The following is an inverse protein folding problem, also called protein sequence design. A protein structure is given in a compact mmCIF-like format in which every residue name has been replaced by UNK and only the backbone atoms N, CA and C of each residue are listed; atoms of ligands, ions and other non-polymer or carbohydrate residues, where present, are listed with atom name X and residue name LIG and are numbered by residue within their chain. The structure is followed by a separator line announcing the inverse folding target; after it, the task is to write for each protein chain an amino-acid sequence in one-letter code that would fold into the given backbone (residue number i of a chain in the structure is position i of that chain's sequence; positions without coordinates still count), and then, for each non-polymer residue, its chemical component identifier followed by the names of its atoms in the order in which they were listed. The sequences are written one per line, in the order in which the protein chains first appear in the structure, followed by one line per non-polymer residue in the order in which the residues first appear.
data_IF_966590828190
#
_entry.id   IF_966590828190
#
_cell.length_a   1.000
_cell.length_b   1.000
_cell.length_c   1.000
_cell.angle_alpha   90.00
_cell.angle_beta   90.00
_cell.angle_gamma   90.00
#
_symmetry.space_group_name_H-M   'P 1'
#
loop_
_entity.id
_entity.type
_entity.pdbx_description
1 polymer ?
#
# COMPACT_ATOMS: atom_id res chain seq x y z
N UNK A 1 6.48 19.49 -51.36
CA UNK A 1 6.25 18.10 -50.66
C UNK A 1 5.79 18.50 -48.90
N UNK A 2 4.81 18.01 -48.70
CA UNK A 2 3.84 18.12 -47.72
C UNK A 2 4.69 17.26 -46.59
N UNK A 3 5.09 17.94 -45.33
CA UNK A 3 5.86 16.82 -43.94
C UNK A 3 5.25 15.71 -44.14
N UNK A 4 5.56 14.98 -43.76
CA UNK A 4 5.39 13.58 -42.98
C UNK A 4 4.90 13.98 -42.10
N UNK A 5 3.84 14.17 -41.38
CA UNK A 5 3.24 14.44 -39.70
C UNK A 5 3.69 13.12 -39.39
N UNK A 6 4.43 12.91 -38.39
CA UNK A 6 4.66 11.98 -37.36
C UNK A 6 3.23 11.26 -36.72
N UNK A 7 2.79 10.46 -37.13
CA UNK A 7 1.95 9.69 -36.48
C UNK A 7 2.47 9.63 -35.00
N UNK A 8 1.97 10.57 -33.95
CA UNK A 8 2.19 10.46 -32.34
C UNK A 8 1.70 8.91 -32.19
N UNK A 9 1.77 8.07 -31.82
CA UNK A 9 0.99 6.73 -31.22
C UNK A 9 0.08 6.85 -30.19
N UNK A 10 -0.92 6.91 -31.07
CA UNK A 10 -2.30 6.71 -30.43
C UNK A 10 -2.40 5.96 -29.35
N UNK A 11 -1.53 5.44 -28.59
CA UNK A 11 -1.78 4.44 -27.82
C UNK A 11 -0.89 5.36 -26.84
N UNK A 12 -1.73 5.52 -25.07
CA UNK A 12 -1.52 6.02 -23.73
C UNK A 12 0.11 5.18 -23.30
N UNK A 13 0.80 5.91 -22.75
CA UNK A 13 2.43 5.92 -22.69
C UNK A 13 2.23 4.76 -21.91
N UNK A 14 1.61 4.30 -20.81
CA UNK A 14 1.92 3.54 -19.75
C UNK A 14 1.78 1.95 -20.67
N UNK A 15 0.80 1.85 -21.60
CA UNK A 15 0.57 1.15 -22.46
C UNK A 15 2.25 0.14 -23.31
N UNK A 16 2.99 -0.20 -22.52
CA UNK A 16 4.47 -0.78 -23.04
C UNK A 16 5.71 -0.02 -22.85
N UNK A 17 5.00 0.52 -21.95
CA UNK A 17 6.12 1.37 -21.07
C UNK A 17 6.84 0.29 -20.43
N UNK A 18 8.33 0.90 -19.92
CA UNK A 18 9.59 0.39 -19.03
C UNK A 18 9.90 1.21 -17.86
N UNK A 19 9.31 0.25 -16.77
CA UNK A 19 9.31 1.13 -15.41
C UNK A 19 10.44 1.29 -15.21
N UNK A 20 11.71 1.75 -14.13
CA UNK A 20 12.31 1.44 -13.50
C UNK A 20 11.84 1.12 -12.34
N UNK A 21 11.94 0.24 -11.47
CA UNK A 21 11.65 0.80 -10.16
C UNK A 21 12.39 0.84 -8.83
N UNK A 22 12.17 1.28 -8.29
CA UNK A 22 13.14 2.41 -7.24
C UNK A 22 12.57 2.10 -5.63
N UNK A 23 13.73 1.11 -4.87
CA UNK A 23 13.37 1.15 -3.52
C UNK A 23 14.06 2.13 -2.89
N UNK A 24 13.39 3.32 -1.94
CA UNK A 24 14.28 4.40 -1.67
C UNK A 24 14.92 4.57 -0.81
N UNK A 25 14.87 3.53 0.25
CA UNK A 25 15.56 3.21 1.90
C UNK A 25 17.01 2.86 0.96
N UNK A 26 17.04 1.85 0.36
CA UNK A 26 18.06 1.17 -0.70
C UNK A 26 19.16 1.96 -1.65
N UNK A 27 18.51 3.17 -2.09
CA UNK A 27 18.88 3.57 -3.38
C UNK A 27 19.92 4.29 -3.38
N UNK A 28 19.92 5.81 -2.89
CA UNK A 28 21.01 6.55 -2.10
C UNK A 28 20.59 7.40 -0.91
N UNK A 29 21.80 7.24 -0.02
CA UNK A 29 21.51 8.42 0.95
C UNK A 29 22.14 9.68 0.60
N UNK A 30 21.78 11.11 0.93
CA UNK A 30 22.35 12.14 0.86
C UNK A 30 22.57 13.15 2.49
N UNK A 31 22.20 12.25 3.47
CA UNK A 31 22.10 13.26 4.72
C UNK A 31 23.24 12.62 5.18
N UNK A 32 23.32 11.09 5.29
CA UNK A 32 24.33 10.52 6.53
C UNK A 32 23.51 9.86 7.08
N UNK A 33 22.51 9.48 7.42
CA UNK A 33 21.98 8.73 8.18
C UNK A 33 21.64 7.04 8.18
N UNK A 34 22.74 6.80 6.46
CA UNK A 34 22.53 5.59 5.99
C UNK A 34 21.34 4.70 5.54
N UNK A 35 20.13 5.85 5.39
CA UNK A 35 19.08 5.52 4.87
C UNK A 35 18.98 6.31 3.75
N UNK A 36 18.54 5.73 2.38
CA UNK A 36 18.31 6.27 0.92
C UNK A 36 16.77 7.58 1.33
N UNK A 37 17.25 8.63 0.60
CA UNK A 37 16.04 9.51 0.98
C UNK A 37 15.86 9.79 -0.53
N UNK A 38 14.38 10.78 -1.25
CA UNK A 38 14.14 11.56 -2.13
C UNK A 38 15.31 12.37 -2.97
N UNK A 39 15.91 13.17 -2.17
CA UNK A 39 16.69 13.40 -2.88
C UNK A 39 17.98 12.56 -3.56
N UNK A 40 17.78 11.86 -2.80
CA UNK A 40 18.92 10.57 -3.67
C UNK A 40 18.50 10.33 -4.81
N UNK A 41 17.58 9.75 -4.89
CA UNK A 41 16.35 9.74 -5.89
C UNK A 41 16.83 10.77 -6.90
N UNK A 42 16.34 11.99 -6.39
CA UNK A 42 16.44 13.14 -7.68
C UNK A 42 17.94 13.04 -8.23
N UNK A 43 19.13 13.26 -7.34
CA UNK A 43 20.55 13.60 -7.62
C UNK A 43 20.85 12.33 -8.81
N UNK A 44 19.83 11.16 -8.92
CA UNK A 44 20.38 10.10 -9.75
C UNK A 44 19.05 9.52 -10.91
N UNK A 45 18.59 10.76 -11.40
CA UNK A 45 17.24 10.71 -12.17
C UNK A 45 17.86 11.06 -13.30
N UNK A 46 19.32 11.70 -14.12
CA UNK A 46 19.90 11.87 -15.16
C UNK A 46 20.62 10.01 -15.56
N UNK A 47 20.71 9.36 -14.53
CA UNK A 47 21.32 7.79 -14.73
C UNK A 47 19.93 6.96 -14.90
N UNK A 48 18.87 6.78 -14.67
CA UNK A 48 18.00 6.53 -14.44
C UNK A 48 17.49 6.63 -16.13
N UNK A 49 17.23 7.79 -16.29
CA UNK A 49 17.19 8.42 -17.61
C UNK A 49 17.82 7.74 -18.88
N UNK A 50 19.29 7.70 -18.98
CA UNK A 50 19.99 7.24 -19.65
C UNK A 50 20.11 5.94 -19.85
N UNK A 51 19.26 5.39 -19.11
CA UNK A 51 18.94 3.52 -19.26
C UNK A 51 17.96 3.56 -20.22
N UNK A 52 17.26 4.88 -20.43
CA UNK A 52 16.08 4.71 -22.19
C UNK A 52 14.50 3.92 -20.83
N UNK A 53 14.19 4.41 -20.01
CA UNK A 53 13.00 3.90 -19.22
C UNK A 53 12.33 4.63 -19.26
N UNK A 54 10.90 4.45 -19.44
CA UNK A 54 9.66 5.47 -19.72
C UNK A 54 9.45 6.15 -18.08
N UNK A 55 9.45 5.47 -17.31
CA UNK A 55 9.11 6.17 -15.72
C UNK A 55 9.92 5.52 -15.07
N UNK A 56 9.66 5.89 -13.65
CA UNK A 56 10.19 5.51 -12.25
C UNK A 56 9.12 4.76 -10.98
N UNK A 57 8.90 3.76 -10.97
CA UNK A 57 8.29 3.23 -9.47
C UNK A 57 9.03 3.64 -8.09
N UNK A 58 8.63 4.63 -7.63
CA UNK A 58 9.09 4.57 -6.38
C UNK A 58 8.23 3.91 -5.04
N UNK A 59 8.86 2.64 -4.72
CA UNK A 59 7.84 2.12 -3.24
C UNK A 59 7.44 2.73 -2.11
N UNK A 60 6.73 2.45 -1.41
CA UNK A 60 6.33 3.79 -0.19
C UNK A 60 7.30 4.40 0.19
N UNK A 61 7.26 5.50 0.59
CA UNK A 61 7.86 6.90 1.11
C UNK A 61 7.26 7.66 1.85
N UNK A 62 5.86 7.24 2.38
CA UNK A 62 4.91 7.82 3.19
C UNK A 62 5.45 7.56 4.70
N UNK A 63 4.59 8.73 5.28
CA UNK A 63 4.86 8.07 6.95
C UNK A 63 4.47 7.27 7.36
N UNK A 64 5.39 6.62 8.30
CA UNK A 64 5.48 4.47 8.85
C UNK A 64 6.34 4.70 9.73
N UNK A 65 5.65 3.87 10.72
CA UNK A 65 6.38 3.35 11.55
C UNK A 65 7.19 2.47 11.24
N UNK A 66 7.61 2.37 9.71
CA UNK A 66 8.92 1.15 9.63
C UNK A 66 8.63 -0.24 9.92
N UNK A 67 7.57 -0.81 10.39
CA UNK A 67 7.24 -2.42 10.83
C UNK A 67 7.50 -3.09 9.53
N UNK A 68 7.15 -2.87 8.51
CA UNK A 68 6.83 -3.49 7.13
C UNK A 68 7.25 -2.43 6.15
N UNK A 69 8.61 -1.39 6.46
CA UNK A 69 9.29 -0.74 5.90
C UNK A 69 8.78 0.16 4.78
N UNK A 70 7.47 0.78 5.16
CA UNK A 70 6.80 1.61 4.46
C UNK A 70 5.49 1.51 3.93
N UNK A 71 5.38 0.14 4.34
CA UNK A 71 3.93 -0.68 4.02
C UNK A 71 2.63 -0.44 5.10
N UNK A 72 3.24 0.04 6.01
CA UNK A 72 2.51 0.41 7.09
C UNK A 72 2.39 1.92 7.32
N UNK A 73 1.62 2.59 6.56
CA UNK A 73 1.50 3.43 6.58
C UNK A 73 0.36 4.46 7.35
N UNK A 74 1.00 5.18 8.02
CA UNK A 74 0.10 5.95 9.33
C UNK A 74 0.03 7.88 9.07
N UNK A 75 0.73 7.85 7.56
CA UNK A 75 -0.03 9.08 6.83
C UNK A 75 -0.11 8.91 5.54
N UNK A 76 -0.91 8.82 4.77
CA UNK A 76 -1.04 8.97 3.44
C UNK A 76 -0.78 9.78 2.53
N UNK A 77 -0.95 10.89 2.88
CA UNK A 77 -0.78 12.52 2.37
C UNK A 77 0.45 12.95 3.15
N UNK A 78 1.47 12.56 3.53
CA UNK A 78 2.84 13.27 3.50
C UNK A 78 3.96 12.42 3.70
N UNK A 79 4.89 12.97 3.40
CA UNK A 79 6.86 12.04 3.27
C UNK A 79 7.28 11.63 4.78
N UNK A 80 7.50 10.51 4.50
CA UNK A 80 8.21 10.12 6.09
C UNK A 80 9.63 11.29 6.42
N UNK A 81 9.36 11.90 7.21
CA UNK A 81 10.68 12.30 7.88
C UNK A 81 12.03 11.60 7.04
N UNK A 82 12.19 10.21 7.20
CA UNK A 82 13.64 9.59 6.61
C UNK A 82 13.90 9.87 5.59
N UNK A 83 12.72 10.21 4.99
CA UNK A 83 12.90 10.52 3.10
C UNK A 83 13.05 11.60 2.69
N UNK A 84 12.96 12.69 3.66
CA UNK A 84 12.37 14.19 3.04
C UNK A 84 11.40 14.79 3.66
N UNK A 85 10.60 15.60 2.94
CA UNK A 85 9.65 16.42 3.06
C UNK A 85 8.88 16.67 1.46
N UNK A 86 7.70 16.75 1.65
CA UNK A 86 6.77 16.92 0.30
C UNK A 86 7.33 17.99 -1.33
N UNK A 87 7.92 18.70 -0.28
CA UNK A 87 8.83 20.03 -1.24
C UNK A 87 9.95 19.45 -1.99
N UNK A 88 11.14 18.35 -0.99
CA UNK A 88 11.70 17.39 -1.84
C UNK A 88 10.93 16.24 -3.01
N UNK A 89 9.84 16.01 -2.51
CA UNK A 89 8.95 15.12 -3.31
C UNK A 89 8.98 15.77 -4.92
N UNK A 90 8.15 17.10 -4.32
CA UNK A 90 7.84 17.91 -5.77
C UNK A 90 9.24 18.65 -6.67
N UNK A 91 10.10 18.60 -5.87
CA UNK A 91 11.60 18.62 -6.71
C UNK A 91 11.97 17.22 -7.50
N UNK A 92 11.40 16.76 -6.73
CA UNK A 92 12.25 15.14 -7.50
C UNK A 92 11.06 15.07 -8.84
N UNK A 93 9.40 15.32 -8.65
CA UNK A 93 8.84 15.16 -9.46
C UNK A 93 9.04 16.12 -10.56
N UNK A 94 9.15 17.48 -10.75
CA UNK A 94 9.71 18.66 -11.56
C UNK A 94 10.82 17.78 -12.17
N UNK A 95 12.18 17.46 -11.57
CA UNK A 95 13.01 16.83 -12.19
C UNK A 95 12.94 15.78 -13.18
N UNK A 96 12.02 14.54 -12.45
CA UNK A 96 11.85 13.27 -13.32
C UNK A 96 11.22 13.84 -14.70
N UNK A 97 10.05 15.17 -14.45
CA UNK A 97 9.35 15.31 -15.96
C UNK A 97 10.31 15.94 -17.01
N UNK A 98 11.26 17.13 -16.37
CA UNK A 98 11.89 17.70 -17.45
C UNK A 98 13.25 16.90 -18.06
N UNK A 99 13.51 15.34 -17.44
CA UNK A 99 14.51 14.08 -18.44
C UNK A 99 13.09 13.84 -18.71
N UNK A 100 11.96 14.03 -18.73
CA UNK A 100 10.55 12.68 -19.63
C UNK A 100 10.44 11.50 -19.06
N UNK A 101 10.82 11.46 -18.17
CA UNK A 101 10.36 10.58 -17.31
C UNK A 101 9.04 10.52 -16.59
N UNK A 102 8.42 9.71 -16.67
CA UNK A 102 6.82 9.19 -15.70
C UNK A 102 7.57 8.76 -14.04
N UNK A 103 6.35 9.58 -13.35
CA UNK A 103 6.78 9.20 -12.01
C UNK A 103 5.04 8.76 -11.99
N UNK A 104 5.50 7.32 -11.26
CA UNK A 104 4.36 6.30 -10.16
C UNK A 104 4.66 6.10 -8.67
N UNK A 105 4.04 6.01 -8.32
CA UNK A 105 4.11 5.85 -6.34
C UNK A 105 3.59 4.53 -6.06
N UNK A 106 3.46 3.97 -4.96
CA UNK A 106 2.86 2.97 -4.54
C UNK A 106 2.09 3.70 -3.76
N UNK A 107 0.93 2.61 -3.53
CA UNK A 107 -0.33 2.93 -2.63
C UNK A 107 -0.59 1.48 -1.93
N UNK A 108 -0.99 2.17 -1.03
CA UNK A 108 -1.19 0.55 0.42
C UNK A 108 -2.69 0.98 0.90
N UNK A 109 -3.43 0.59 0.25
CA UNK A 109 -5.09 0.65 0.20
C UNK A 109 -6.26 -0.37 1.27
N UNK A 110 -4.95 -1.83 1.15
CA UNK A 110 -6.03 -3.21 1.84
C UNK A 110 -5.86 -2.68 3.41
N UNK A 111 -4.58 -1.93 3.48
CA UNK A 111 -4.68 -1.90 5.01
C UNK A 111 -3.86 -0.24 5.61
N UNK A 112 -3.99 0.26 6.36
CA UNK A 112 -3.15 1.62 7.22
C UNK A 112 -2.35 0.65 8.62
N UNK A 113 -1.18 1.87 9.02
CA UNK A 113 -0.79 1.41 10.35
C UNK A 113 -1.49 1.53 11.65
N UNK A 114 -1.04 0.66 12.79
CA UNK A 114 -2.04 0.55 14.07
C UNK A 114 -1.82 1.96 14.58
N UNK A 115 -1.05 2.56 14.15
CA UNK A 115 -0.55 4.47 14.26
C UNK A 115 -1.18 5.00 13.42
N UNK A 116 -2.11 4.96 12.68
CA UNK A 116 -2.61 5.71 11.37
C UNK A 116 -4.12 5.93 12.66
N UNK A 117 -4.11 7.74 12.61
CA UNK A 117 -5.47 8.46 13.54
C UNK A 117 -6.14 7.54 13.14
N UNK A 118 -7.03 7.12 11.63
CA UNK A 118 -8.34 6.70 11.56
C UNK A 118 -8.35 5.35 12.53
N UNK A 119 -6.99 4.61 12.11
CA UNK A 119 -7.24 2.87 13.38
C UNK A 119 -7.57 3.26 14.91
N UNK A 120 -6.66 4.47 15.14
CA UNK A 120 -6.26 5.04 16.59
C UNK A 120 -7.74 5.60 16.76
N UNK A 121 -8.37 6.25 16.44
CA UNK A 121 -9.92 6.34 16.81
C UNK A 121 -10.97 4.94 16.58
N UNK A 122 -11.31 4.41 15.55
CA UNK A 122 -11.58 3.49 14.97
C UNK A 122 -11.72 2.23 16.91
N UNK A 123 -10.81 2.26 17.25
CA UNK A 123 -10.11 1.27 18.31
C UNK A 123 -10.76 1.71 19.40
N UNK A 124 -10.76 3.01 19.42
CA UNK A 124 -11.74 3.70 21.04
C UNK A 124 -13.13 2.65 21.61
N UNK A 125 -13.86 2.55 20.84
CA UNK A 125 -15.01 2.47 21.50
C UNK A 125 -15.73 1.50 19.77
N UNK A 126 -17.73 1.13 20.06
CA UNK A 126 -17.82 0.84 18.90
C UNK A 126 -18.77 1.97 18.22
N UNK A 127 -18.14 2.67 18.39
CA UNK A 127 -19.83 4.46 18.06
C UNK A 127 -19.17 5.64 17.76
N UNK A 128 -18.09 5.69 17.62
CA UNK A 128 -17.21 6.77 17.08
C UNK A 128 -17.06 6.52 15.75
N UNK A 129 -17.30 7.63 15.12
CA UNK A 129 -17.28 8.02 13.25
C UNK A 129 -16.84 7.12 12.45
N UNK A 130 -15.16 6.47 13.28
CA UNK A 130 -14.67 5.37 12.28
C UNK A 130 -14.74 4.25 12.49
N UNK A 131 -15.55 4.14 13.27
CA UNK A 131 -16.19 2.71 14.34
C UNK A 131 -16.33 1.52 13.26
N UNK A 132 -16.20 1.53 11.88
CA UNK A 132 -16.81 0.55 10.92
C UNK A 132 -15.63 0.75 9.87
N UNK A 133 -14.66 1.55 10.05
CA UNK A 133 -13.50 1.80 8.82
C UNK A 133 -12.64 0.94 8.88
N UNK A 134 -12.67 -0.03 9.80
CA UNK A 134 -11.42 -1.41 9.69
C UNK A 134 -12.29 -2.53 10.06
N UNK A 135 -11.96 -3.61 9.50
CA UNK A 135 -13.03 -4.57 9.95
C UNK A 135 -12.43 -5.36 11.18
N UNK A 136 -13.89 -5.47 11.95
CA UNK A 136 -13.96 -6.01 13.22
C UNK A 136 -14.83 -6.81 13.76
N UNK A 137 -14.65 -8.20 14.52
CA UNK A 137 -15.74 -9.00 14.74
C UNK A 137 -15.52 -8.93 16.19
N UNK A 138 -16.75 -9.34 16.36
CA UNK A 138 -16.98 -10.36 18.19
C UNK A 138 -16.38 -11.81 17.89
N UNK A 139 -15.73 -12.35 18.84
CA UNK A 139 -15.18 -13.51 19.10
C UNK A 139 -16.31 -14.75 18.95
N UNK A 140 -15.83 -16.33 18.58
CA UNK A 140 -16.82 -16.78 19.16
C UNK A 140 -17.16 -17.00 20.72
N UNK A 141 -18.23 -18.05 20.82
CA UNK A 141 -18.36 -18.24 22.12
C UNK A 141 -17.38 -18.36 23.42
N UNK A 142 -16.47 -19.04 22.90
CA UNK A 142 -15.00 -20.03 23.83
C UNK A 142 -14.34 -18.82 23.99
N UNK A 143 -14.29 -17.60 23.12
CA UNK A 143 -13.08 -16.79 22.91
C UNK A 143 -12.00 -16.55 21.81
N UNK A 144 -12.49 -17.79 20.74
CA UNK A 144 -11.57 -17.78 19.92
C UNK A 144 -11.64 -16.89 18.57
N UNK A 145 -10.90 -16.52 17.45
CA UNK A 145 -11.07 -16.08 16.44
C UNK A 145 -12.40 -16.40 15.35
N UNK A 146 -13.04 -15.70 14.43
CA UNK A 146 -14.24 -15.60 13.92
C UNK A 146 -14.50 -16.68 12.90
N UNK A 147 -12.91 -16.78 12.32
CA UNK A 147 -12.81 -17.84 10.98
C UNK A 147 -11.39 -18.31 11.05
N UNK A 148 -10.88 -19.28 10.48
CA UNK A 148 -9.69 -19.50 10.17
C UNK A 148 -8.74 -19.27 9.44
N UNK A 149 -8.97 -17.78 8.80
CA UNK A 149 -8.26 -17.22 8.16
C UNK A 149 -6.63 -16.88 8.36
N UNK A 150 -5.76 -17.10 7.81
CA UNK A 150 -4.02 -17.00 8.22
C UNK A 150 -3.56 -15.38 8.03
N UNK A 151 -3.13 -15.12 8.38
CA UNK A 151 -2.35 -13.53 7.89
C UNK A 151 -0.73 -14.27 6.80
N UNK A 152 -0.37 -13.76 5.86
CA UNK A 152 0.43 -14.18 4.66
C UNK A 152 1.74 -14.22 5.76
N UNK A 153 2.29 -13.25 7.11
CA UNK A 153 3.42 -13.00 7.83
C UNK A 153 3.21 -14.19 9.01
N UNK A 154 2.44 -14.77 8.97
CA UNK A 154 2.01 -15.70 9.76
C UNK A 154 0.96 -15.61 11.27
N UNK A 155 0.56 -16.53 11.70
CA UNK A 155 -0.39 -16.27 12.56
C UNK A 155 -2.12 -16.21 12.11
N UNK A 156 -2.95 -16.21 13.02
CA UNK A 156 -4.18 -15.75 12.68
C UNK A 156 -4.56 -14.16 11.59
N UNK A 157 -5.15 -14.15 11.17
CA UNK A 157 -5.75 -13.20 10.57
C UNK A 157 -6.44 -12.30 11.46
N UNK A 158 -6.32 -12.31 12.99
CA UNK A 158 -7.21 -11.87 13.96
C UNK A 158 -6.29 -11.48 14.98
N UNK A 159 -6.34 -10.31 15.16
CA UNK A 159 -6.00 -9.89 16.57
C UNK A 159 -6.64 -9.31 17.75
N UNK A 160 -6.97 -9.46 19.04
CA UNK A 160 -7.49 -8.99 20.14
C UNK A 160 -7.49 -7.83 20.62
N UNK A 161 -8.32 -6.97 20.60
CA UNK A 161 -7.93 -5.35 21.34
C UNK A 161 -8.95 -5.35 22.30
N UNK A 162 -8.53 -5.34 23.71
CA UNK A 162 -9.07 -5.09 24.70
C UNK A 162 -10.45 -4.12 24.70
N UNK A 163 -9.88 -2.87 23.89
CA UNK A 163 -11.35 -1.56 24.36
C UNK A 163 -12.34 -2.03 23.75
N UNK A 164 -12.19 -3.00 22.64
CA UNK A 164 -13.36 -2.83 21.74
C UNK A 164 -14.25 -3.97 22.64
N UNK A 165 -13.18 -5.41 22.90
CA UNK A 165 -13.42 -6.74 23.38
C UNK A 165 -13.73 -7.20 21.93
N UNK A 166 -13.45 -6.74 20.80
CA UNK A 166 -13.27 -7.67 19.38
C UNK A 166 -12.43 -7.76 18.72
N UNK A 167 -11.94 -8.63 18.00
CA UNK A 167 -10.89 -8.73 16.58
C UNK A 167 -10.99 -8.34 15.90
N UNK A 168 -9.55 -6.96 15.56
CA UNK A 168 -9.58 -6.54 13.98
C UNK A 168 -8.72 -7.23 12.91
N UNK A 169 -9.55 -7.73 11.92
CA UNK A 169 -8.79 -8.00 11.26
C UNK A 169 -7.10 -7.74 10.57
N UNK A 170 -6.63 -8.44 10.20
CA UNK A 170 -5.01 -7.99 9.55
C UNK A 170 -4.94 -9.23 8.07
N UNK A 171 -4.57 -8.87 7.23
CA UNK A 171 -3.99 -9.89 6.31
C UNK A 171 -2.32 -9.91 6.36
N UNK A 172 -1.38 -9.23 7.20
CA UNK A 172 -0.36 -9.30 6.63
C UNK A 172 0.26 -9.03 8.29
N UNK A 173 0.67 -8.00 8.76
CA UNK A 173 1.12 -7.38 10.20
C UNK A 173 0.06 -7.54 11.29
N UNK A 174 0.16 -7.86 12.85
CA UNK A 174 -1.02 -7.49 13.35
C UNK A 174 -0.83 -5.41 13.41
N UNK A 175 0.46 -4.78 13.42
CA UNK A 175 0.42 -3.62 13.11
C UNK A 175 -0.23 -3.19 11.92
N UNK A 176 -0.93 -4.06 10.95
CA UNK A 176 -1.47 -3.47 9.70
C UNK A 176 -2.83 -3.63 9.38
N UNK A 177 -3.45 -3.25 10.40
CA UNK A 177 -5.16 -3.47 10.34
C UNK A 177 -5.62 -3.02 9.22
N UNK A 178 -6.43 -3.94 8.48
CA UNK A 178 -7.44 -4.01 7.63
C UNK A 178 -8.30 -3.23 7.02
N UNK A 179 -8.45 -2.11 6.31
CA UNK A 179 -9.40 -1.34 6.06
C UNK A 179 -10.80 -1.89 5.64
N UNK A 180 -11.83 -1.63 6.20
CA UNK A 180 -12.88 -1.81 5.18
C UNK A 180 -13.28 -1.69 4.35
N UNK A 181 -13.05 -2.28 3.21
CA UNK A 181 -13.52 -1.20 1.76
C UNK A 181 -14.80 -1.57 0.89
N UNK A 182 -15.42 -2.54 1.90
CA UNK A 182 -17.19 -2.24 1.79
C UNK A 182 -17.92 -1.33 2.08
N UNK A 183 -17.08 -0.23 3.20
CA UNK A 183 -17.73 1.24 4.19
C UNK A 183 -17.54 2.00 2.73
N UNK A 184 -18.37 2.63 2.13
CA UNK A 184 -18.60 3.45 0.83
C UNK A 184 -17.79 5.09 1.40
N UNK A 185 -17.64 5.40 2.65
CA UNK A 185 -16.23 6.91 3.35
C UNK A 185 -15.48 6.36 3.21
N UNK A 186 -15.02 4.93 3.68
CA UNK A 186 -13.62 3.93 3.72
C UNK A 186 -12.99 4.64 2.23
N UNK A 187 -13.67 4.48 0.99
CA UNK A 187 -13.61 4.34 -0.67
C UNK A 187 -13.53 5.96 -1.21
N UNK A 188 -14.32 7.02 -0.62
CA UNK A 188 -14.28 7.90 -0.76
C UNK A 188 -12.87 8.66 -0.05
N UNK A 189 -12.45 8.84 1.14
CA UNK A 189 -11.31 8.74 1.81
C UNK A 189 -10.01 8.50 0.66
N UNK A 190 -9.87 7.22 0.72
CA UNK A 190 -8.91 6.32 -0.07
C UNK A 190 -8.96 7.29 -1.63
N UNK A 191 -10.14 7.50 -2.32
CA UNK A 191 -10.00 8.32 -3.54
C UNK A 191 -9.31 9.43 -3.15
N UNK A 192 -9.94 10.43 -2.15
CA UNK A 192 -9.33 11.81 -1.89
C UNK A 192 -7.44 11.92 -1.34
N UNK A 193 -7.03 10.45 -1.01
CA UNK A 193 -5.38 9.90 -1.02
C UNK A 193 -5.52 10.14 -2.43
N UNK A 194 -5.70 9.33 -3.00
CA UNK A 194 -5.59 9.42 -4.37
C UNK A 194 -5.78 10.15 -5.49
N UNK A 195 -6.26 11.72 -4.83
CA UNK A 195 -6.82 12.58 -5.79
C UNK A 195 -5.12 13.70 -4.98
N UNK A 196 -5.31 13.59 -3.99
CA UNK A 196 -3.91 14.56 -3.45
C UNK A 196 -2.60 14.18 -3.92
N UNK A 197 -2.58 13.48 -4.51
CA UNK A 197 -1.10 12.65 -5.09
C UNK A 197 -1.15 12.80 -7.01
N UNK A 198 -2.65 13.07 -7.14
CA UNK A 198 -2.69 13.18 -8.84
C UNK A 198 -2.76 14.70 -8.90
N UNK A 199 -3.35 15.42 -8.15
CA UNK A 199 -3.53 17.20 -7.76
C UNK A 199 -1.85 17.22 -8.21
N UNK A 200 -0.62 16.75 -7.02
CA UNK A 200 0.63 17.52 -7.33
C UNK A 200 1.28 16.68 -8.55
N UNK A 201 0.90 15.88 -9.48
CA UNK A 201 1.28 15.79 -10.82
C UNK A 201 1.66 14.12 -10.79
N UNK A 202 1.43 13.39 -10.16
CA UNK A 202 2.22 11.81 -10.04
C UNK A 202 1.13 11.42 -11.33
N UNK A 203 1.97 10.77 -12.17
CA UNK A 203 1.67 9.98 -13.41
C UNK A 203 0.50 8.54 -13.13
N UNK A 204 0.39 8.05 -12.15
CA UNK A 204 0.14 6.86 -12.09
C UNK A 204 0.44 6.23 -10.69
N UNK A 205 -0.34 5.15 -9.97
CA UNK A 205 0.05 4.64 -9.15
C UNK A 205 0.26 2.81 -9.28
N UNK A 206 1.28 2.00 -8.23
CA UNK A 206 1.33 0.50 -8.53
C UNK A 206 0.51 0.44 -7.20
N UNK A 207 -0.60 -0.28 -7.51
CA UNK A 207 -1.57 -0.93 -6.34
C UNK A 207 -1.01 -1.82 -5.55
N UNK A 208 -0.75 -1.79 -4.35
CA UNK A 208 -0.13 -2.76 -3.37
C UNK A 208 -1.21 -3.91 -2.82
N UNK A 209 -1.29 -4.98 -2.59
CA UNK A 209 -2.25 -5.84 -2.87
C UNK A 209 -3.93 -5.92 -2.83
N UNK A 210 -3.91 -5.31 -3.72
CA UNK A 210 -5.04 -4.64 -4.37
C UNK A 210 -6.27 -6.01 -4.32
N UNK A 211 -6.19 -7.36 -4.63
CA UNK A 211 -7.02 -8.43 -4.66
C UNK A 211 -6.74 -8.77 -2.62
N UNK A 212 -6.34 -8.15 -1.96
CA UNK A 212 -6.64 -7.84 -0.54
C UNK A 212 -7.49 -7.44 -0.26
N UNK A 213 -7.78 -6.17 -0.71
CA UNK A 213 -8.70 -5.14 -0.28
C UNK A 213 -10.11 -5.76 0.34
N UNK A 214 -10.56 -6.41 -0.74
CA UNK A 214 -11.87 -7.18 -0.37
C UNK A 214 -11.82 -8.02 0.76
N UNK A 215 -13.12 -8.75 1.27
CA UNK A 215 -13.37 -9.75 1.89
C UNK A 215 -14.81 -10.37 2.13
N UNK A 216 -15.34 -11.76 2.35
CA UNK A 216 -15.97 -11.90 2.57
C UNK A 216 -17.18 -11.64 3.62
N UNK A 217 -18.04 -10.82 3.62
CA UNK A 217 -18.81 -10.10 4.89
C UNK A 217 -19.13 -11.66 5.68
N UNK A 218 -19.86 -12.12 4.93
CA UNK A 218 -20.26 -13.66 6.15
C UNK A 218 -19.06 -14.30 7.03
N UNK A 219 -17.99 -13.64 6.82
CA UNK A 219 -16.74 -14.16 7.00
C UNK A 219 -16.40 -15.76 7.34
N UNK A 220 -16.79 -16.32 6.52
CA UNK A 220 -16.42 -18.04 5.98
C UNK A 220 -15.50 -18.36 6.03
N UNK A 221 -14.95 -19.66 6.78
CA UNK A 221 -13.97 -20.06 6.69
C UNK A 221 -13.31 -20.35 5.22
N UNK A 222 -11.82 -20.15 5.19
CA UNK A 222 -11.41 -20.95 3.40
C UNK A 222 -11.39 -22.22 3.53
N UNK A 223 -11.45 -22.62 2.51
CA UNK A 223 -11.25 -24.36 2.42
C UNK A 223 -9.73 -24.26 2.20
N UNK A 224 -9.30 -25.52 2.86
CA UNK A 224 -7.67 -26.10 2.74
C UNK A 224 -7.55 -26.29 1.18
N UNK A 225 -6.04 -26.35 0.74
CA UNK A 225 -5.72 -26.63 -0.64
C UNK A 225 -5.31 -28.21 -0.88
N UNK A 226 -6.04 -28.90 -1.91
CA UNK A 226 -6.30 -29.95 -2.14
C UNK A 226 -5.79 -30.33 -3.49
N UNK A 227 -4.59 -31.09 -3.73
CA UNK A 227 -3.48 -31.64 -2.78
C UNK A 227 -3.19 -30.82 -1.96
N UNK A 228 -2.61 -30.98 -1.01
CA UNK A 228 -1.62 -30.09 -0.22
C UNK A 228 -0.18 -29.89 -0.99
N UNK A 229 0.62 -28.61 -0.50
CA UNK A 229 1.43 -28.06 -1.49
C UNK A 229 2.25 -28.46 -1.08
N UNK A 230 3.69 -28.80 -1.98
CA UNK A 230 4.89 -29.54 -1.26
C UNK A 230 5.84 -28.43 -0.69
N UNK A 231 5.67 -26.97 -0.66
CA UNK A 231 6.56 -26.38 -0.31
C UNK A 231 5.80 -25.44 0.32
N UNK A 232 5.34 -25.93 1.55
CA UNK A 232 4.84 -24.64 2.83
C UNK A 232 5.75 -24.54 3.97
N UNK A 233 5.72 -23.18 3.88
CA UNK A 233 6.84 -22.49 4.40
C UNK A 233 5.48 -21.96 6.01
N UNK A 234 4.44 -21.70 5.82
CA UNK A 234 3.50 -21.22 6.91
C UNK A 234 1.94 -21.57 6.73
N UNK A 235 0.88 -21.99 7.38
CA UNK A 235 -0.08 -22.35 7.50
C UNK A 235 -1.01 -21.19 6.60
N UNK A 236 -0.62 -20.13 6.38
CA UNK A 236 -1.41 -19.33 4.94
C UNK A 236 -1.37 -20.66 3.70
N UNK A 237 0.16 -20.73 3.28
CA UNK A 237 -0.07 -21.71 1.83
C UNK A 237 -0.61 -22.48 1.88
N UNK A 238 -1.56 -23.66 3.05
CA UNK A 238 -2.87 -24.81 3.04
C UNK A 238 -4.12 -24.40 2.71
N UNK A 239 -4.08 -22.91 2.79
CA UNK A 239 -5.34 -22.18 2.50
C UNK A 239 -5.80 -22.18 0.84
N UNK A 240 -6.97 -22.54 0.50
CA UNK A 240 -7.56 -21.83 -0.88
C UNK A 240 -7.75 -20.42 -0.04
N UNK A 241 -7.90 -18.54 -0.94
CA UNK A 241 -8.21 -17.74 -0.23
C UNK A 241 -9.20 -16.95 -1.23
N UNK A 242 -10.00 -17.82 -1.15
CA UNK A 242 -11.24 -17.16 -1.60
C UNK A 242 -12.39 -16.23 -0.77
N UNK A 243 -12.22 -16.59 0.58
CA UNK A 243 -13.03 -15.46 1.39
C UNK A 243 -12.26 -14.33 1.80
N UNK A 244 -11.04 -13.88 1.90
CA UNK A 244 -10.13 -13.07 2.27
C UNK A 244 -8.79 -12.54 1.43
N UNK A 245 -9.12 -13.20 -0.22
CA UNK A 245 -8.61 -12.53 -1.07
C UNK A 245 -9.59 -12.69 -2.24
N UNK A 246 -9.55 -11.12 -2.57
CA UNK A 246 -10.16 -11.19 -4.08
C UNK A 246 -10.06 -9.52 -5.24
#
# INVERSE_FOLDING_TARGET
MPNAMSLESAQPWWKGAVIYQIYPRSYQDTNGDGVGDLNGITQRLDHVASLGVDGVWISPFFTSPMRDFGYDVADYCDVDPAFGTLEDFDALLSRAHALGLKIIIDQVYAHSSDAHAWFAESREDRTNARADWYVWSDPKPDGTPPNNWQAVFGGPSWTWDARRQQYYMHNFLPSQPQLNLHNPDVQDALVDVMRFWLDRGVDGFRLDALNFSLFDPDLRDNPPKIPAPRNVSRPFDLQEHVHNQS
#
